data_IF_100528495850
#
_entry.id   IF_100528495850
#
_cell.length_a   1.000
_cell.length_b   1.000
_cell.length_c   1.000
_cell.angle_alpha   90.00
_cell.angle_beta   90.00
_cell.angle_gamma   90.00
#
_symmetry.space_group_name_H-M   'P 1'
#
loop_
_entity.id
_entity.type
_entity.pdbx_description
1 polymer ?
#
# COMPACT_ATOMS: atom_id res chain seq x y z
N UNK A 1 5.66 -6.83 -27.10
CA UNK A 1 6.35 -8.14 -26.88
C UNK A 1 5.42 -9.40 -27.09
N UNK A 2 5.58 -10.41 -27.47
CA UNK A 2 4.83 -11.15 -27.75
C UNK A 2 3.96 -12.20 -26.69
N UNK A 3 3.12 -12.65 -26.07
CA UNK A 3 2.63 -13.30 -25.37
C UNK A 3 3.40 -14.59 -25.43
N UNK A 4 3.60 -14.94 -26.53
CA UNK A 4 4.46 -16.58 -26.07
C UNK A 4 5.59 -16.62 -25.47
N UNK A 5 6.71 -14.90 -25.70
CA UNK A 5 7.56 -14.73 -24.76
C UNK A 5 7.54 -14.71 -22.86
N UNK A 6 6.16 -14.21 -22.70
CA UNK A 6 5.89 -14.11 -21.32
C UNK A 6 5.77 -15.53 -20.79
N UNK A 7 4.54 -16.21 -21.23
CA UNK A 7 4.31 -17.17 -20.84
C UNK A 7 5.51 -18.09 -21.09
N UNK A 8 6.59 -17.97 -21.52
CA UNK A 8 7.89 -19.09 -21.59
C UNK A 8 8.19 -18.39 -20.10
N UNK A 9 8.66 -17.12 -20.07
CA UNK A 9 8.94 -16.54 -18.74
C UNK A 9 8.61 -16.50 -17.39
N UNK A 10 6.96 -16.87 -17.34
CA UNK A 10 6.29 -17.56 -16.55
C UNK A 10 6.71 -18.52 -16.04
N UNK A 11 6.73 -19.39 -16.78
CA UNK A 11 7.12 -21.22 -16.88
C UNK A 11 8.71 -21.41 -16.42
N UNK A 12 9.12 -20.35 -16.14
CA UNK A 12 10.85 -20.24 -15.65
C UNK A 12 11.68 -21.19 -16.84
N UNK A 13 11.00 -21.11 -17.91
CA UNK A 13 11.91 -21.65 -19.38
C UNK A 13 13.27 -20.66 -19.79
N UNK A 14 13.35 -19.19 -19.27
CA UNK A 14 14.50 -18.24 -19.44
C UNK A 14 15.49 -18.25 -18.16
N UNK A 15 16.63 -18.12 -18.54
CA UNK A 15 17.81 -18.18 -17.38
C UNK A 15 17.18 -16.23 -16.95
N UNK A 16 17.38 -16.46 -15.37
CA UNK A 16 16.98 -14.79 -14.78
C UNK A 16 17.42 -13.37 -15.56
N UNK A 17 18.88 -13.59 -16.35
CA UNK A 17 19.59 -12.70 -16.69
C UNK A 17 19.01 -11.90 -17.83
N UNK A 18 18.04 -13.34 -18.92
CA UNK A 18 17.20 -12.68 -20.12
C UNK A 18 16.00 -12.02 -19.08
N UNK A 19 15.26 -12.60 -18.45
CA UNK A 19 14.14 -11.98 -17.68
C UNK A 19 14.94 -10.62 -17.18
N UNK A 20 15.46 -10.55 -16.01
CA UNK A 20 16.20 -8.97 -16.14
C UNK A 20 16.12 -8.19 -16.89
N UNK A 21 16.91 -8.56 -18.57
CA UNK A 21 17.01 -7.37 -19.47
C UNK A 21 15.43 -7.33 -19.97
N UNK A 22 14.51 -8.19 -20.16
CA UNK A 22 13.46 -7.93 -20.68
C UNK A 22 12.88 -6.50 -19.78
N UNK A 23 12.89 -7.19 -18.09
CA UNK A 23 11.95 -6.01 -17.30
C UNK A 23 12.87 -4.72 -17.54
N UNK A 24 14.19 -4.13 -17.86
CA UNK A 24 15.04 -3.30 -17.62
C UNK A 24 14.36 -2.34 -19.44
N UNK A 25 14.03 -3.75 -20.31
CA UNK A 25 13.33 -2.67 -21.12
C UNK A 25 12.40 -2.25 -21.58
N UNK A 26 11.16 -3.02 -20.57
CA UNK A 26 10.15 -2.55 -20.43
C UNK A 26 10.05 -1.25 -19.49
N UNK A 27 10.80 -1.30 -18.15
CA UNK A 27 10.97 -0.09 -17.39
C UNK A 27 11.75 1.04 -18.19
N UNK A 28 12.60 0.92 -19.44
CA UNK A 28 12.70 2.38 -20.44
C UNK A 28 11.77 2.81 -21.11
N UNK A 29 10.88 1.89 -21.61
CA UNK A 29 9.85 1.73 -22.80
C UNK A 29 9.44 2.96 -21.74
N UNK A 30 8.81 2.42 -20.39
CA UNK A 30 7.62 3.26 -19.33
C UNK A 30 8.19 4.37 -18.90
N UNK A 31 9.98 4.64 -18.82
CA UNK A 31 10.23 6.00 -18.58
C UNK A 31 10.22 7.07 -19.48
N UNK A 32 10.85 6.42 -20.92
CA UNK A 32 10.16 6.88 -21.90
C UNK A 32 8.74 7.91 -21.91
N UNK A 33 7.35 7.07 -21.83
CA UNK A 33 6.15 7.26 -22.33
C UNK A 33 6.03 8.46 -20.93
N UNK A 34 6.46 8.43 -19.94
CA UNK A 34 6.59 9.24 -18.67
C UNK A 34 7.09 10.60 -18.85
N UNK A 35 8.51 10.34 -19.51
CA UNK A 35 9.22 11.48 -20.11
C UNK A 35 8.29 13.13 -20.69
N UNK A 36 8.08 13.95 -20.46
CA UNK A 36 7.36 15.12 -21.20
C UNK A 36 8.61 15.32 -21.61
N UNK A 37 8.60 16.23 -22.83
CA UNK A 37 9.86 16.96 -23.98
C UNK A 37 9.85 17.94 -22.77
N UNK A 38 8.64 18.29 -22.30
CA UNK A 38 8.83 19.78 -21.63
C UNK A 38 8.19 20.33 -20.12
N UNK A 39 8.51 21.05 -19.78
CA UNK A 39 8.38 20.94 -18.03
C UNK A 39 6.62 21.60 -18.56
N UNK A 40 6.12 22.69 -19.14
CA UNK A 40 4.57 22.73 -19.77
C UNK A 40 3.68 21.67 -19.68
N UNK A 41 4.23 20.82 -20.83
CA UNK A 41 3.73 19.46 -21.13
C UNK A 41 3.65 18.34 -19.72
N UNK A 42 4.44 18.24 -18.97
CA UNK A 42 4.52 17.79 -17.80
C UNK A 42 3.42 18.02 -16.68
N UNK A 43 3.14 19.76 -16.43
CA UNK A 43 2.58 19.89 -15.59
C UNK A 43 1.05 19.90 -16.09
N UNK A 44 0.30 20.05 -17.25
CA UNK A 44 -0.56 20.22 -18.00
C UNK A 44 -0.92 18.57 -18.26
N UNK A 45 -0.01 17.32 -18.23
CA UNK A 45 -0.35 15.91 -17.53
C UNK A 45 -0.58 15.75 -16.55
N UNK A 46 -0.11 16.27 -15.13
CA UNK A 46 -0.19 15.94 -14.04
C UNK A 46 -1.93 16.89 -13.60
N UNK A 47 -1.89 17.90 -13.94
CA UNK A 47 -3.26 18.59 -14.41
C UNK A 47 -4.40 17.61 -14.53
N UNK A 48 -4.37 17.25 -15.91
CA UNK A 48 -5.69 16.21 -16.05
C UNK A 48 -5.56 15.22 -15.30
N UNK A 49 -4.49 14.57 -14.96
CA UNK A 49 -4.58 13.62 -14.01
C UNK A 49 -5.33 13.92 -12.61
N UNK A 50 -5.49 14.90 -12.18
CA UNK A 50 -5.99 15.36 -10.80
C UNK A 50 -7.34 15.35 -11.42
N UNK A 51 -7.54 16.07 -12.40
CA UNK A 51 -9.20 16.16 -12.70
C UNK A 51 -10.03 15.40 -13.06
N UNK A 52 -9.19 14.41 -13.38
CA UNK A 52 -9.55 12.76 -14.33
C UNK A 52 -9.98 12.11 -13.01
N UNK A 53 -9.01 12.12 -11.63
CA UNK A 53 -8.96 11.23 -10.39
C UNK A 53 -9.96 11.93 -9.78
N UNK A 54 -10.63 13.17 -9.67
CA UNK A 54 -11.48 14.18 -8.99
C UNK A 54 -12.75 13.08 -9.47
N UNK A 55 -13.08 12.79 -10.86
CA UNK A 55 -14.60 12.22 -11.11
C UNK A 55 -14.42 11.27 -11.00
N UNK A 56 -13.34 10.51 -10.37
CA UNK A 56 -13.93 9.09 -10.53
C UNK A 56 -14.49 8.49 -9.14
N UNK A 57 -14.98 7.36 -9.14
CA UNK A 57 -14.81 6.59 -7.62
C UNK A 57 -14.18 6.53 -7.10
N UNK A 58 -14.18 6.80 -5.38
CA UNK A 58 -12.78 6.07 -4.73
C UNK A 58 -12.44 5.18 -5.27
N UNK A 59 -12.79 3.96 -5.43
CA UNK A 59 -11.87 2.81 -5.65
C UNK A 59 -12.66 2.50 -6.93
N UNK A 60 -11.87 1.77 -8.36
CA UNK A 60 -12.79 1.54 -9.18
C UNK A 60 -12.56 0.07 -9.72
N UNK A 61 -12.00 -0.52 -8.78
CA UNK A 61 -11.94 -2.44 -9.11
C UNK A 61 -11.72 -3.30 -7.70
N UNK A 62 -11.97 -2.53 -6.56
CA UNK A 62 -11.80 -3.00 -5.16
C UNK A 62 -11.48 -4.19 -4.98
N UNK A 63 -12.94 -5.35 -5.79
CA UNK A 63 -12.88 -6.95 -5.59
C UNK A 63 -11.82 -7.15 -6.30
N UNK A 64 -11.04 -6.99 -7.26
CA UNK A 64 -9.87 -7.71 -8.20
C UNK A 64 -8.65 -7.45 -7.44
N UNK A 65 -8.64 -5.98 -7.18
CA UNK A 65 -7.44 -5.88 -5.82
C UNK A 65 -7.05 -7.11 -5.02
N UNK A 66 -8.66 -7.37 -4.27
CA UNK A 66 -8.52 -8.39 -3.43
C UNK A 66 -8.06 -10.17 -4.14
N UNK A 67 -8.49 -10.30 -4.87
CA UNK A 67 -8.07 -11.34 -6.13
C UNK A 67 -7.20 -11.54 -6.30
N UNK A 68 -6.50 -10.45 -6.53
CA UNK A 68 -4.83 -10.18 -6.73
C UNK A 68 -3.94 -10.45 -5.51
N UNK A 69 -4.03 -9.88 -4.52
CA UNK A 69 -3.66 -9.71 -3.39
C UNK A 69 -3.87 -10.97 -2.14
N UNK A 70 -5.04 -11.09 -1.99
CA UNK A 70 -5.35 -11.26 -0.24
C UNK A 70 -5.78 -12.67 -0.69
N UNK A 71 -6.09 -13.39 -1.88
CA UNK A 71 -6.95 -14.92 -1.88
C UNK A 71 -5.91 -15.96 -1.59
N UNK A 72 -4.61 -15.43 -1.56
CA UNK A 72 -3.72 -16.35 -1.08
C UNK A 72 -3.50 -16.75 0.45
N UNK A 73 -3.51 -17.95 1.07
CA UNK A 73 -4.08 -18.23 2.40
C UNK A 73 -3.03 -17.38 3.42
N UNK A 74 -3.39 -17.06 4.34
CA UNK A 74 -2.62 -16.60 5.74
C UNK A 74 -1.12 -17.33 5.79
N UNK A 75 -1.73 -18.50 5.93
CA UNK A 75 -0.26 -19.16 6.10
C UNK A 75 1.21 -19.22 5.13
N UNK A 76 0.47 -19.13 3.84
CA UNK A 76 1.35 -18.76 3.08
C UNK A 76 2.18 -17.21 3.48
N UNK A 77 1.52 -15.96 4.18
CA UNK A 77 2.31 -15.36 4.42
C UNK A 77 3.17 -15.46 5.55
N UNK A 78 2.59 -15.85 6.79
CA UNK A 78 3.63 -16.83 7.46
C UNK A 78 4.89 -17.34 7.32
N UNK A 79 4.98 -17.50 6.18
CA UNK A 79 5.91 -18.47 5.40
C UNK A 79 6.60 -17.67 5.08
N UNK A 80 6.73 -16.47 4.35
CA UNK A 80 7.10 -15.43 3.74
C UNK A 80 7.48 -13.72 4.04
N UNK A 81 6.57 -13.98 4.93
CA UNK A 81 6.78 -12.43 5.96
C UNK A 81 7.37 -12.62 7.46
N UNK A 82 7.91 -11.42 7.79
CA UNK A 82 8.65 -11.85 9.44
C UNK A 82 7.16 -12.00 10.11
N UNK A 83 7.74 -12.17 11.39
CA UNK A 83 6.66 -12.27 12.52
C UNK A 83 5.88 -10.94 12.69
N UNK A 84 5.90 -9.67 12.36
CA UNK A 84 4.72 -8.73 12.27
C UNK A 84 3.73 -8.28 11.07
N UNK A 85 4.49 -9.80 9.81
CA UNK A 85 3.63 -9.67 8.83
C UNK A 85 3.29 -8.04 8.53
N UNK A 86 4.49 -7.82 8.27
CA UNK A 86 4.04 -6.56 7.31
C UNK A 86 4.22 -6.96 5.93
N UNK A 87 3.44 -6.87 4.83
CA UNK A 87 3.35 -6.77 3.66
C UNK A 87 3.58 -5.93 2.72
N UNK A 88 3.91 -4.60 4.03
CA UNK A 88 4.07 -3.54 2.80
C UNK A 88 5.61 -3.37 2.76
N UNK A 89 6.38 -2.01 2.47
CA UNK A 89 7.95 -1.91 2.76
C UNK A 89 8.36 -1.95 3.96
N UNK A 90 9.31 -3.16 4.35
CA UNK A 90 9.58 -3.10 5.47
C UNK A 90 10.92 -1.63 5.41
N UNK A 91 11.63 -1.18 6.68
CA UNK A 91 12.77 0.34 6.87
C UNK A 91 13.86 -0.67 6.98
N UNK A 92 15.08 -0.59 6.18
CA UNK A 92 16.15 -1.52 6.53
C UNK A 92 16.94 -0.10 7.06
N UNK A 93 16.67 0.28 8.16
CA UNK A 93 17.71 1.16 8.92
C UNK A 93 19.68 0.70 9.46
N UNK A 94 20.22 1.67 9.21
CA UNK A 94 21.36 1.13 9.80
C UNK A 94 21.35 0.47 10.89
N UNK A 95 21.55 -1.11 11.10
CA UNK A 95 21.37 -1.70 12.01
C UNK A 95 20.53 -2.93 11.96
N UNK A 96 19.72 -2.18 11.08
CA UNK A 96 18.50 -3.84 10.89
C UNK A 96 19.39 -4.86 10.00
N UNK A 97 19.44 -5.95 10.16
CA UNK A 97 20.28 -6.86 9.95
C UNK A 97 19.38 -8.18 9.58
N UNK A 98 18.06 -8.25 10.06
CA UNK A 98 16.73 -9.29 10.06
C UNK A 98 15.64 -8.77 9.60
N UNK A 99 14.76 -9.39 8.65
CA UNK A 99 13.19 -8.92 8.03
C UNK A 99 12.65 -8.56 9.40
N UNK A 100 12.73 -9.68 10.44
CA UNK A 100 11.89 -9.47 11.65
C UNK A 100 12.30 -7.72 12.04
N UNK A 101 13.73 -7.36 12.70
CA UNK A 101 14.41 -5.94 13.13
C UNK A 101 13.67 -5.07 11.80
N UNK A 102 13.93 -4.97 10.12
CA UNK A 102 13.42 -4.28 9.89
C UNK A 102 11.79 -4.11 9.54
N UNK A 103 10.81 -5.17 9.69
CA UNK A 103 9.90 -4.90 10.21
C UNK A 103 9.20 -3.82 11.06
N UNK A 104 9.93 -4.42 12.09
CA UNK A 104 9.52 -3.68 13.56
C UNK A 104 9.57 -2.56 13.60
N UNK A 105 11.43 -1.78 12.35
CA UNK A 105 11.72 -0.89 12.28
C UNK A 105 10.37 0.10 11.97
N UNK A 106 10.03 -0.33 10.56
CA UNK A 106 9.12 0.41 9.49
C UNK A 106 7.80 0.89 10.24
N UNK A 107 7.32 -0.01 11.12
CA UNK A 107 6.16 0.00 12.20
C UNK A 107 6.48 0.84 12.98
N UNK A 108 7.38 1.62 13.74
CA UNK A 108 8.07 2.06 14.98
C UNK A 108 8.00 3.37 13.92
N UNK A 109 8.59 3.75 12.59
CA UNK A 109 8.99 5.06 12.02
C UNK A 109 7.33 5.50 11.52
N UNK A 110 6.53 4.22 11.13
CA UNK A 110 5.24 4.56 10.91
C UNK A 110 4.06 5.40 12.01
N UNK A 111 4.23 4.90 13.13
CA UNK A 111 3.42 5.12 14.28
C UNK A 111 4.62 6.94 14.54
N UNK A 112 5.33 6.70 14.30
CA UNK A 112 6.38 8.35 15.19
C UNK A 112 5.72 9.19 13.93
N UNK A 113 5.87 8.90 12.69
CA UNK A 113 5.56 9.96 11.43
C UNK A 113 3.97 10.51 11.38
N UNK A 114 3.08 8.98 12.09
CA UNK A 114 1.82 9.57 12.33
C UNK A 114 1.55 10.61 13.86
N UNK A 115 2.77 11.03 14.55
CA UNK A 115 2.49 11.08 15.89
C UNK A 115 2.22 10.53 16.75
N UNK A 116 1.76 9.09 17.01
CA UNK A 116 0.86 8.16 17.92
C UNK A 116 1.30 8.59 19.22
N UNK A 117 -0.19 8.89 19.97
CA UNK A 117 0.17 8.84 21.28
C UNK A 117 -0.54 7.64 22.13
N UNK A 118 -0.28 7.34 23.21
CA UNK A 118 -1.36 6.29 23.80
C UNK A 118 -2.67 6.93 24.38
N UNK A 119 -3.86 6.16 24.29
CA UNK A 119 -4.56 6.74 24.80
C UNK A 119 -6.04 6.95 23.02
N UNK A 120 -4.85 7.29 22.23
CA UNK A 120 -6.23 8.04 21.06
C UNK A 120 -7.09 7.25 20.61
N UNK A 121 -8.27 7.59 19.81
CA UNK A 121 -8.99 6.69 19.17
C UNK A 121 -8.04 6.90 17.49
N UNK A 122 -7.67 5.44 16.92
CA UNK A 122 -7.08 5.72 15.54
C UNK A 122 -8.05 4.55 14.55
N UNK A 123 -7.96 4.89 13.46
CA UNK A 123 -8.83 4.44 12.27
C UNK A 123 -7.83 3.98 11.36
N UNK A 124 -7.85 2.79 11.17
CA UNK A 124 -6.63 1.82 9.97
C UNK A 124 -7.48 1.82 8.87
N UNK A 125 -6.95 2.33 7.21
CA UNK A 125 -7.48 2.17 6.37
C UNK A 125 -6.36 1.36 5.66
N UNK A 126 -6.98 0.39 5.20
CA UNK A 126 -6.20 -1.09 4.70
C UNK A 126 -5.65 -1.68 5.46
N UNK A 127 -5.69 -2.36 6.45
CA UNK A 127 -4.76 -3.05 7.22
C UNK A 127 -4.41 -4.31 6.98
N UNK A 128 -4.40 -5.03 5.93
CA UNK A 128 -4.31 -5.81 5.19
C UNK A 128 -4.00 -6.79 6.26
N UNK A 129 -3.20 -7.79 6.78
CA UNK A 129 -3.18 -8.57 7.69
C UNK A 129 -2.96 -8.39 9.15
N UNK A 130 -3.27 -6.96 9.53
CA UNK A 130 -3.41 -6.41 11.21
C UNK A 130 -2.05 -6.11 11.10
N UNK A 131 -0.66 -5.86 10.45
CA UNK A 131 0.35 -5.81 11.41
C UNK A 131 0.92 -4.60 11.70
N UNK A 132 -0.05 -3.25 11.24
CA UNK A 132 -0.05 -2.23 12.23
C UNK A 132 -0.52 -2.42 12.92
N UNK A 133 -2.26 -2.84 12.88
CA UNK A 133 -3.24 -3.08 13.57
C UNK A 133 -2.97 -3.59 15.45
N UNK A 134 -2.20 -4.69 15.03
CA UNK A 134 -1.70 -5.34 16.14
C UNK A 134 -0.79 -4.74 16.63
N UNK A 135 0.70 -4.27 15.72
CA UNK A 135 1.76 -3.35 16.74
C UNK A 135 0.98 -2.25 17.48
N UNK A 136 0.26 -1.30 16.60
CA UNK A 136 -0.48 -0.32 17.58
C UNK A 136 -0.93 -0.35 19.02
N UNK A 137 -1.73 -1.67 18.54
CA UNK A 137 -2.57 -2.26 20.06
C UNK A 137 -1.17 -2.72 21.33
N UNK A 138 -0.31 -3.10 20.99
CA UNK A 138 0.62 -3.54 21.83
C UNK A 138 1.66 -2.69 22.45
N UNK A 139 1.90 -1.50 21.37
CA UNK A 139 2.74 -0.14 22.11
C UNK A 139 1.92 1.37 22.38
N UNK A 140 0.69 0.76 22.00
CA UNK A 140 -0.04 1.96 22.72
C UNK A 140 -1.38 1.39 23.63
N UNK A 141 -1.14 0.40 24.70
CA UNK A 141 -1.94 -0.37 25.74
C UNK A 141 -3.14 0.59 26.01
N UNK A 142 -3.51 1.81 26.06
CA UNK A 142 -4.94 2.88 26.28
C UNK A 142 -5.87 3.18 25.01
N UNK A 143 -5.15 3.04 23.51
CA UNK A 143 -5.75 3.27 22.76
C UNK A 143 -6.72 2.32 21.60
N UNK A 144 -7.74 2.91 20.76
CA UNK A 144 -8.59 1.96 20.42
C UNK A 144 -8.98 2.37 19.07
N UNK A 145 -8.77 1.26 18.38
CA UNK A 145 -8.13 1.11 16.82
C UNK A 145 -9.52 0.40 15.80
N UNK A 146 -9.86 1.68 15.25
CA UNK A 146 -10.63 0.47 13.94
C UNK A 146 -10.18 0.17 13.03
N UNK A 147 -10.08 -1.22 12.57
CA UNK A 147 -9.11 -1.19 11.27
C UNK A 147 -10.40 -1.46 10.22
N UNK A 148 -10.22 -1.03 8.84
CA UNK A 148 -10.43 -1.46 7.95
C UNK A 148 -9.75 -2.16 6.62
N UNK A 149 -10.74 -3.25 5.88
CA UNK A 149 -10.07 -4.22 5.10
C UNK A 149 -11.20 -4.15 4.44
N UNK A 150 -10.82 -4.56 3.04
CA UNK A 150 -12.36 -5.01 2.04
C UNK A 150 -11.87 -6.56 2.04
N UNK A 151 -11.39 -7.01 2.88
CA UNK A 151 -11.26 -8.89 2.54
C UNK A 151 -11.60 -9.42 3.67
N UNK A 152 -12.50 -10.66 3.88
CA UNK A 152 -13.36 -11.15 4.26
C UNK A 152 -11.86 -12.48 5.26
N UNK A 153 -11.30 -13.11 4.47
CA UNK A 153 -10.06 -13.51 4.94
C UNK A 153 -9.47 -12.94 6.11
N UNK A 154 -8.72 -11.71 5.47
CA UNK A 154 -7.74 -10.69 6.60
C UNK A 154 -8.60 -10.20 7.90
N UNK A 155 -9.62 -10.21 8.13
CA UNK A 155 -10.60 -9.40 8.96
C UNK A 155 -10.70 -11.27 9.59
N UNK A 156 -10.97 -12.24 9.52
CA UNK A 156 -10.74 -13.65 10.08
C UNK A 156 -9.78 -13.87 10.99
N UNK A 157 -8.62 -13.59 10.28
CA UNK A 157 -7.13 -13.98 10.71
C UNK A 157 -7.09 -12.66 12.04
N UNK A 158 -7.45 -11.34 11.75
CA UNK A 158 -6.80 -10.49 12.55
C UNK A 158 -7.83 -10.50 13.66
N UNK A 159 -9.24 -10.91 13.93
CA UNK A 159 -10.35 -11.24 14.73
C UNK A 159 -9.30 -12.32 15.31
N UNK A 160 -9.00 -13.66 15.23
CA UNK A 160 -8.54 -14.00 15.77
C UNK A 160 -7.44 -14.11 16.78
N UNK A 161 -6.15 -13.39 15.65
CA UNK A 161 -5.35 -12.91 16.72
C UNK A 161 -5.46 -11.60 17.55
N UNK A 162 -6.84 -11.06 17.49
CA UNK A 162 -6.67 -10.28 18.77
C UNK A 162 -7.62 -10.67 19.95
N UNK A 163 -8.58 -12.28 19.51
CA UNK A 163 -8.58 -12.83 20.53
C UNK A 163 -7.99 -13.86 21.20
N UNK A 164 -7.07 -14.05 20.58
CA UNK A 164 -5.50 -14.74 21.36
C UNK A 164 -5.26 -13.86 22.17
N UNK A 165 -5.25 -12.49 21.75
CA UNK A 165 -4.31 -11.66 22.77
C UNK A 165 -5.11 -10.94 23.60
N UNK A 166 -6.39 -11.18 24.25
CA UNK A 166 -7.39 -10.27 24.61
C UNK A 166 -8.17 -8.99 24.40
N UNK A 167 -7.59 -8.77 23.09
CA UNK A 167 -7.73 -7.22 22.64
C UNK A 167 -9.53 -6.34 21.78
N UNK A 168 -10.44 -7.98 22.21
CA UNK A 168 -11.40 -7.62 21.69
C UNK A 168 -12.22 -5.69 22.05
N UNK A 169 -11.46 -5.95 23.20
CA UNK A 169 -12.22 -4.46 23.90
C UNK A 169 -11.91 -3.44 23.30
N UNK A 170 -10.40 -3.72 22.51
CA UNK A 170 -10.09 -2.18 21.87
C UNK A 170 -9.81 -2.52 19.87
N UNK A 171 -9.72 -3.26 20.34
CA UNK A 171 -10.08 -3.81 18.60
C UNK A 171 -11.03 -3.88 17.36
N UNK A 172 -11.94 -3.23 17.05
CA UNK A 172 -12.20 -3.48 16.18
C UNK A 172 -12.29 -3.40 14.48
N UNK A 173 -12.10 -4.72 13.91
CA UNK A 173 -12.06 -5.21 12.88
C UNK A 173 -13.27 -5.21 11.40
N UNK A 174 -13.35 -4.27 10.85
CA UNK A 174 -14.68 -3.66 9.71
C UNK A 174 -14.47 -4.30 8.08
N UNK A 175 -14.93 -4.91 7.78
CA UNK A 175 -15.04 -5.61 6.26
C UNK A 175 -15.89 -4.78 5.50
N UNK A 176 -15.20 -3.20 4.51
CA UNK A 176 -16.01 -2.68 3.61
C UNK A 176 -15.16 -2.10 2.78
N UNK A 177 -15.79 -1.90 1.36
CA UNK A 177 -15.54 -1.48 0.65
C UNK A 177 -15.53 0.21 0.91
N UNK A 178 -14.16 0.96 0.18
CA UNK A 178 -14.30 1.89 0.64
C UNK A 178 -15.10 3.31 -0.01
N UNK A 179 -15.59 2.70 -1.46
CA UNK A 179 -16.54 3.07 -1.66
C UNK A 179 -17.70 3.82 -1.05
N UNK A 180 -18.38 2.81 0.15
CA UNK A 180 -19.26 2.60 0.66
C UNK A 180 -19.12 2.83 2.54
N UNK A 181 -17.63 2.79 2.61
CA UNK A 181 -17.52 3.48 4.40
C UNK A 181 -17.42 4.73 4.59
N UNK A 182 -18.54 4.11 5.81
CA UNK A 182 -19.13 5.23 6.32
C UNK A 182 -18.82 5.71 7.78
N UNK A 183 -18.37 6.05 8.77
CA UNK A 183 -18.20 6.35 10.11
C UNK A 183 -18.79 8.08 10.50
N UNK A 184 -19.33 7.65 12.09
CA UNK A 184 -19.56 9.16 12.48
C UNK A 184 -18.66 9.80 12.90
N UNK A 185 -19.08 11.42 12.03
CA UNK A 185 -17.59 12.37 12.01
C UNK A 185 -16.87 12.54 13.32
N UNK A 186 -15.48 13.16 13.39
CA UNK A 186 -15.01 13.54 14.33
C UNK A 186 -14.33 12.88 15.62
N UNK A 187 -14.66 11.28 15.35
CA UNK A 187 -13.61 10.42 16.38
C UNK A 187 -12.89 10.02 16.63
N UNK A 188 -11.88 10.25 15.45
CA UNK A 188 -10.78 9.43 15.56
C UNK A 188 -9.51 10.99 15.41
N UNK A 189 -8.46 10.58 16.48
CA UNK A 189 -7.15 11.47 16.79
C UNK A 189 -6.51 11.24 15.45
N UNK A 190 -6.31 10.06 15.24
CA UNK A 190 -5.46 9.44 14.18
C UNK A 190 -5.93 8.87 13.07
N UNK A 191 -5.83 9.23 11.82
CA UNK A 191 -6.46 8.02 10.76
C UNK A 191 -4.97 7.87 9.39
N UNK A 192 -4.60 6.07 9.98
CA UNK A 192 -3.56 5.94 8.96
C UNK A 192 -3.93 5.05 7.68
N UNK A 193 -3.04 5.05 6.55
CA UNK A 193 -3.28 4.26 5.90
C UNK A 193 -1.70 4.02 4.98
N UNK A 194 -1.62 2.83 5.00
CA UNK A 194 -0.20 2.50 4.83
C UNK A 194 -0.36 1.42 3.21
N UNK A 195 0.17 2.00 2.06
CA UNK A 195 0.09 1.38 0.81
C UNK A 195 -1.35 0.63 0.34
N UNK A 196 -2.17 1.77 0.61
CA UNK A 196 -3.53 1.57 -0.05
C UNK A 196 -4.41 2.43 -0.81
N UNK A 197 -3.86 3.59 -0.72
CA UNK A 197 -4.26 4.47 -1.56
C UNK A 197 -3.76 4.30 -3.22
N UNK A 198 -2.78 3.74 -3.22
CA UNK A 198 -2.35 3.19 -4.96
C UNK A 198 -3.41 2.64 -5.35
N UNK A 199 -4.40 2.03 -5.14
CA UNK A 199 -5.26 1.45 -5.50
C UNK A 199 -6.59 2.13 -4.94
N UNK A 200 -6.92 3.40 -4.90
CA UNK A 200 -7.63 4.47 -4.63
C UNK A 200 -8.04 5.64 -5.47
N UNK A 201 -8.55 5.84 -6.60
CA UNK A 201 -8.75 6.67 -7.65
C UNK A 201 -9.21 8.08 -7.38
N UNK A 202 -9.84 8.37 -6.55
CA UNK A 202 -10.21 9.57 -5.73
C UNK A 202 -9.92 10.30 -4.39
N UNK A 203 -8.68 10.72 -4.53
CA UNK A 203 -8.02 11.22 -3.06
C UNK A 203 -8.95 12.32 -2.68
N UNK A 204 -9.05 12.87 -3.87
CA UNK A 204 -9.86 14.17 -3.09
C UNK A 204 -11.06 14.12 -2.44
N UNK A 205 -11.85 13.05 -3.05
CA UNK A 205 -13.16 12.68 -2.10
C UNK A 205 -12.66 11.82 -0.96
N UNK A 206 -11.84 11.26 -0.92
CA UNK A 206 -10.87 10.23 0.04
C UNK A 206 -10.37 11.06 1.21
N UNK A 207 -10.10 12.42 1.22
CA UNK A 207 -9.08 13.17 2.19
C UNK A 207 -11.18 14.26 2.89
N UNK A 208 -11.70 14.33 2.20
CA UNK A 208 -13.01 15.05 2.51
C UNK A 208 -13.70 14.16 3.38
N UNK A 209 -14.09 12.90 3.49
CA UNK A 209 -13.96 11.79 4.11
C UNK A 209 -13.36 11.78 5.70
N UNK A 210 -11.93 11.73 5.10
CA UNK A 210 -11.10 11.48 5.93
C UNK A 210 -11.21 12.93 7.38
N UNK A 211 -11.29 13.75 6.83
CA UNK A 211 -11.47 15.08 7.26
C UNK A 211 -12.51 15.48 8.23
N UNK A 212 -13.87 14.55 8.18
CA UNK A 212 -15.21 14.38 8.63
C UNK A 212 -15.14 13.68 9.71
N UNK A 213 -13.91 12.12 9.28
CA UNK A 213 -13.72 11.09 10.69
C UNK A 213 -13.31 11.88 11.71
N UNK A 214 -12.27 12.68 11.26
CA UNK A 214 -10.68 13.52 12.19
C UNK A 214 -11.55 14.12 13.53
N UNK A 215 -10.86 14.26 14.75
CA UNK A 215 -11.44 15.33 15.23
C UNK A 215 -10.88 16.57 14.97
N UNK A 216 -10.95 18.08 15.43
CA UNK A 216 -10.80 19.29 14.81
C UNK A 216 -8.87 18.80 15.06
N UNK A 217 -8.45 18.23 16.24
CA UNK A 217 -6.96 18.44 15.94
C UNK A 217 -6.59 17.05 15.53
N UNK A 218 -6.87 16.66 14.98
CA UNK A 218 -7.04 14.99 14.36
C UNK A 218 -6.12 15.38 13.11
N UNK A 219 -5.40 13.94 13.19
CA UNK A 219 -3.71 14.19 11.98
C UNK A 219 -4.47 13.02 11.23
N UNK A 220 -3.98 12.83 9.64
CA UNK A 220 -3.84 11.92 8.63
C UNK A 220 -2.63 11.76 8.56
N UNK A 221 -2.17 10.09 8.60
CA UNK A 221 -0.63 9.63 8.14
C UNK A 221 -0.77 8.87 6.60
N UNK A 222 -0.19 9.17 5.56
CA UNK A 222 -0.36 8.75 4.25
C UNK A 222 1.07 7.96 4.27
N UNK A 223 0.90 6.77 3.55
CA UNK A 223 2.32 6.31 3.30
C UNK A 223 2.17 5.35 1.84
N UNK A 224 2.64 5.96 0.71
CA UNK A 224 2.29 5.11 -0.71
C UNK A 224 3.76 5.03 -1.07
N UNK A 225 4.13 3.97 -2.47
CA UNK A 225 4.62 4.39 -2.66
C UNK A 225 4.64 5.30 -4.26
N UNK A 226 5.61 6.13 -4.69
CA UNK A 226 5.84 6.82 -5.67
C UNK A 226 6.82 7.20 -6.77
N UNK A 227 6.33 7.61 -7.94
CA UNK A 227 7.14 7.95 -9.00
C UNK A 227 7.49 9.41 -8.70
N UNK A 228 8.85 9.60 -9.07
CA UNK A 228 9.19 10.81 -8.46
C UNK A 228 9.07 12.30 -9.02
N UNK A 229 8.54 11.79 -10.48
CA UNK A 229 7.86 13.15 -11.35
C UNK A 229 6.70 12.77 -12.08
N UNK A 230 5.61 11.76 -11.91
CA UNK A 230 4.50 11.27 -12.95
C UNK A 230 3.65 10.90 -12.43
N UNK A 231 1.80 11.31 -12.22
CA UNK A 231 1.47 10.27 -12.15
C UNK A 231 0.82 9.55 -12.95
N UNK A 232 0.59 8.20 -12.88
CA UNK A 232 0.19 7.55 -14.14
C UNK A 232 -0.96 5.93 -13.52
N UNK A 233 -1.78 5.58 -14.49
CA UNK A 233 -2.68 4.64 -14.49
C UNK A 233 -2.16 3.20 -14.70
N UNK A 234 -2.27 2.32 -13.71
CA UNK A 234 -1.70 0.86 -14.27
C UNK A 234 -2.90 0.51 -15.48
N UNK A 235 -2.83 0.36 -16.36
CA UNK A 235 -3.80 -0.05 -17.54
C UNK A 235 -3.34 -1.21 -18.35
N UNK A 236 -4.06 -2.21 -18.70
CA UNK A 236 -4.05 -2.73 -19.30
C UNK A 236 -4.23 -2.94 -21.10
N UNK A 237 -3.27 -2.28 -21.78
CA UNK A 237 -3.32 -2.06 -23.08
C UNK A 237 -2.48 -2.99 -23.83
N UNK A 238 -2.39 -3.50 -23.47
CA UNK A 238 -1.70 -5.28 -23.99
C UNK A 238 -0.41 -6.36 -23.63
N UNK A 239 -0.12 -7.01 -24.04
CA UNK A 239 0.86 -7.95 -23.38
C UNK A 239 2.28 -7.23 -22.88
N UNK A 240 3.04 -5.93 -22.89
CA UNK A 240 3.47 -5.51 -22.56
C UNK A 240 3.14 -5.11 -20.58
N UNK A 241 2.08 -4.94 -20.83
CA UNK A 241 2.11 -4.05 -19.05
C UNK A 241 0.97 -5.77 -18.32
N UNK A 242 2.04 -6.04 -17.83
CA UNK A 242 1.77 -7.64 -17.04
C UNK A 242 1.49 -7.09 -15.82
N UNK A 243 2.41 -5.79 -14.81
CA UNK A 243 2.18 -4.98 -13.59
C UNK A 243 0.35 -4.99 -13.17
N UNK A 244 -0.65 -3.99 -14.19
CA UNK A 244 -1.30 -4.03 -14.79
C UNK A 244 -2.52 -4.79 -14.24
N UNK A 245 -2.28 -6.26 -15.51
CA UNK A 245 -2.80 -7.46 -15.53
C UNK A 245 -2.67 -8.38 -14.42
N UNK A 246 -1.38 -8.37 -13.64
CA UNK A 246 -1.16 -9.78 -12.72
C UNK A 246 -1.09 -9.28 -11.29
N UNK A 247 -0.81 -7.41 -11.11
CA UNK A 247 -0.64 -6.92 -9.66
C UNK A 247 -1.98 -5.74 -9.34
N UNK A 248 -1.78 -5.29 -10.73
CA UNK A 248 -2.12 -3.87 -9.99
C UNK A 248 -3.25 -3.14 -10.88
N UNK A 249 -4.32 -4.40 -11.15
CA UNK A 249 -5.17 -3.89 -12.02
C UNK A 249 -6.62 -2.81 -11.22
N UNK A 250 -6.69 -1.86 -12.03
CA UNK A 250 -7.23 -1.02 -11.67
C UNK A 250 -6.55 0.16 -10.32
N UNK A 251 -5.15 0.21 -9.98
CA UNK A 251 -4.70 0.67 -9.36
C UNK A 251 -3.72 1.90 -9.94
N UNK A 252 -2.75 2.89 -9.90
CA UNK A 252 -1.96 4.03 -10.08
C UNK A 252 -0.60 4.10 -9.21
N UNK A 253 0.31 4.58 -9.68
CA UNK A 253 1.49 5.16 -9.50
C UNK A 253 0.99 6.61 -9.21
N UNK A 254 1.11 7.11 -8.05
CA UNK A 254 1.09 8.78 -7.47
C UNK A 254 2.72 9.19 -8.06
N UNK A 255 2.48 10.26 -8.44
CA UNK A 255 3.91 11.06 -8.18
C UNK A 255 4.22 11.76 -7.00
N UNK A 256 5.29 11.82 -6.21
CA UNK A 256 5.71 12.04 -5.46
C UNK A 256 5.02 13.84 -4.61
N UNK A 257 4.27 14.41 -5.66
CA UNK A 257 3.94 15.82 -5.45
C UNK A 257 1.86 15.46 -5.21
N UNK A 258 1.85 14.56 -6.03
CA UNK A 258 -0.04 14.46 -5.90
C UNK A 258 -1.01 14.46 -4.98
N UNK A 259 -0.17 14.50 -3.64
CA UNK A 259 -0.74 14.70 -1.97
C UNK A 259 -0.63 15.73 -1.80
N UNK A 260 0.17 16.53 -2.11
CA UNK A 260 0.23 17.96 -2.35
C UNK A 260 -1.05 18.87 -2.36
N UNK A 261 -1.38 18.15 -4.04
CA UNK A 261 -2.33 18.99 -4.93
C UNK A 261 -3.71 18.24 -4.85
N UNK A 262 -3.90 17.64 -3.21
CA UNK A 262 -4.99 17.51 -3.02
C UNK A 262 -5.60 17.89 -1.32
N UNK A 263 -5.10 19.31 -1.10
CA UNK A 263 -5.07 19.66 0.13
C UNK A 263 -6.58 20.60 0.66
N UNK A 264 -7.12 20.70 -0.52
CA UNK A 264 -8.53 21.55 0.05
C UNK A 264 -9.31 21.16 0.67
N UNK A 265 -9.16 19.67 1.86
CA UNK A 265 -9.32 19.63 3.45
C UNK A 265 -8.55 19.27 4.30
N UNK A 266 -7.25 18.71 4.13
CA UNK A 266 -6.25 18.46 4.63
C UNK A 266 -4.90 19.13 3.79
N UNK A 267 -4.32 20.02 5.22
CA UNK A 267 -3.04 20.20 5.05
C UNK A 267 -1.40 19.49 5.36
N UNK A 268 -0.92 19.44 4.14
CA UNK A 268 0.43 18.87 4.65
C UNK A 268 1.27 19.28 5.51
N UNK A 269 1.43 19.09 6.59
CA UNK A 269 2.56 19.50 7.80
C UNK A 269 3.84 19.01 7.97
N UNK A 270 4.35 17.27 7.35
CA UNK A 270 5.55 17.02 7.23
C UNK A 270 5.64 15.98 6.00
N UNK A 271 6.71 15.81 5.36
CA UNK A 271 6.93 14.94 4.26
C UNK A 271 8.57 13.74 4.85
N UNK A 272 8.47 12.85 4.47
CA UNK A 272 9.48 11.48 4.91
C UNK A 272 9.26 11.20 3.35
N UNK A 273 10.44 10.72 2.72
CA UNK A 273 11.06 10.12 2.02
C UNK A 273 11.82 8.26 2.24
N UNK A 274 11.43 6.96 1.88
CA UNK A 274 11.83 6.10 2.43
C UNK A 274 12.41 5.75 0.69
N UNK A 275 13.84 5.43 0.90
CA UNK A 275 14.36 5.07 -0.19
C UNK A 275 13.94 3.41 -1.23
N UNK A 276 13.57 3.70 -2.64
CA UNK A 276 13.63 2.20 -2.83
C UNK A 276 14.02 0.83 -2.56
N UNK A 277 15.38 1.08 -2.24
CA UNK A 277 16.21 0.16 -1.65
C UNK A 277 15.69 -0.68 -0.28
N UNK A 278 14.53 0.22 0.12
CA UNK A 278 13.77 -0.91 1.86
C UNK A 278 12.79 -1.53 0.96
N UNK A 279 12.31 -1.66 -0.37
CA UNK A 279 11.66 -2.68 -0.95
C UNK A 279 11.98 -3.54 -1.33
N UNK A 280 13.31 -3.29 -1.75
CA UNK A 280 14.60 -4.54 -2.67
C UNK A 280 15.49 -5.36 -1.89
N UNK A 281 15.51 -5.20 -0.61
CA UNK A 281 16.22 -5.70 0.51
C UNK A 281 14.74 -6.62 1.45
N UNK A 282 13.55 -6.34 1.19
CA UNK A 282 12.63 -7.11 1.37
C UNK A 282 12.23 -8.12 1.13
N UNK A 283 12.03 -7.74 -0.39
CA UNK A 283 12.26 -9.37 -1.22
C UNK A 283 13.17 -9.98 -1.33
N UNK A 284 14.51 -9.69 -1.37
CA UNK A 284 15.38 -10.26 -1.38
C UNK A 284 15.46 -11.55 -0.03
N UNK A 285 15.43 -10.66 1.15
CA UNK A 285 14.90 -11.77 2.83
C UNK A 285 13.81 -12.41 2.24
N UNK A 286 12.86 -12.41 1.85
CA UNK A 286 11.60 -13.05 2.01
C UNK A 286 11.77 -13.95 1.10
N UNK A 287 12.60 -13.73 -0.23
CA UNK A 287 12.97 -15.65 -0.99
C UNK A 287 13.73 -15.92 -0.84
N UNK A 288 15.20 -15.61 0.49
CA UNK A 288 16.29 -15.98 0.78
C UNK A 288 15.35 -16.91 1.88
N UNK A 289 14.90 -16.64 2.50
CA UNK A 289 14.36 -17.00 4.14
C UNK A 289 13.79 -18.15 3.33
N UNK A 290 12.42 -17.96 2.43
CA UNK A 290 11.17 -19.27 2.50
C UNK A 290 11.61 -20.37 1.33
N UNK A 291 12.72 -20.98 0.93
CA UNK A 291 13.83 -21.93 -0.20
C UNK A 291 12.58 -22.54 -1.12
N UNK A 292 11.38 -21.28 -1.61
CA UNK A 292 10.41 -21.79 -2.38
C UNK A 292 11.20 -21.31 -3.37
N UNK A 293 11.12 -22.21 -4.44
CA UNK A 293 11.67 -21.73 -5.92
C UNK A 293 10.54 -20.51 -6.43
N UNK A 294 11.03 -19.62 -7.22
CA UNK A 294 10.32 -18.80 -7.96
C UNK A 294 9.30 -19.04 -8.73
N UNK A 295 9.28 -20.30 -9.14
CA UNK A 295 8.12 -21.21 -10.50
C UNK A 295 7.36 -21.70 -9.76
N UNK A 296 6.74 -21.34 -8.05
CA UNK A 296 5.50 -21.90 -7.89
C UNK A 296 4.80 -20.30 -7.08
N UNK A 297 5.88 -19.11 -7.56
CA UNK A 297 4.31 -18.23 -7.42
C UNK A 297 3.29 -17.91 -8.18
N UNK A 298 2.57 -17.99 -7.83
CA UNK A 298 0.79 -17.89 -8.87
C UNK A 298 0.96 -16.79 -9.14
#
# INVERSE_FOLDING_TARGET
>A
MSPFILTLAERGLYPDAIVRWGIRQLLKQRLAEIRSGDVETAAQRELRFIDEMSRAPIAVLAEKANEQHYEVTADFFGHVLGPHLKYSSAFWSAGAATLAQAEAAGLHETCLHAALNDGQNILELGCGWGSLTLWMAEHYPGSRITAVSNSHSQRAYIEAQVRERGLEHRIRVVTCDMNRFEIDPGQFDRVLSVEMFEHMRNWPELFARIRRWLTPEGRFFLHVFVHRAASYLFEDRGPADWMSREFFTGGMMPSDELALACQDHLACVARWRWDGTHYEDRKSTRLNSSHIPLSRMP
#
